data_IF_381419623229
#
_entry.id   IF_381419623229
#
_cell.length_a   1.000
_cell.length_b   1.000
_cell.length_c   1.000
_cell.angle_alpha   90.00
_cell.angle_beta   90.00
_cell.angle_gamma   90.00
#
_symmetry.space_group_name_H-M   'P 1'
#
loop_
_entity.id
_entity.type
_entity.pdbx_description
1 polymer ?
#
# COMPACT_ATOMS: atom_id res chain seq x y z
N UNK A 1 -19.57 20.74 45.57
CA UNK A 1 -19.31 21.01 44.51
C UNK A 1 -17.72 20.45 43.67
N UNK A 2 -18.22 20.14 42.95
CA UNK A 2 -16.78 19.54 42.12
C UNK A 2 -15.72 21.08 41.22
N UNK A 3 -14.65 21.05 41.72
CA UNK A 3 -13.87 22.25 41.34
C UNK A 3 -13.33 21.64 39.38
N UNK A 4 -13.44 22.55 39.00
CA UNK A 4 -13.15 22.50 37.95
C UNK A 4 -11.54 22.18 38.18
N UNK A 5 -10.75 21.32 37.01
CA UNK A 5 -9.55 21.23 37.09
C UNK A 5 -8.98 22.69 36.41
N UNK A 6 -8.03 22.86 37.28
CA UNK A 6 -7.26 24.16 36.52
C UNK A 6 -5.82 23.57 36.41
N UNK A 7 -4.97 23.71 34.95
CA UNK A 7 -3.68 23.22 34.67
C UNK A 7 -3.34 24.57 33.92
N UNK A 8 -1.88 24.45 33.61
CA UNK A 8 -1.21 25.57 32.20
C UNK A 8 -0.86 24.64 31.73
N UNK A 9 -1.14 24.98 30.06
CA UNK A 9 -1.01 23.98 29.05
C UNK A 9 0.00 24.96 28.38
N UNK A 10 1.54 24.89 27.72
CA UNK A 10 2.66 25.68 27.63
C UNK A 10 2.41 26.88 27.93
N UNK A 11 2.51 27.27 29.17
CA UNK A 11 2.77 28.44 29.37
C UNK A 11 1.46 29.07 30.20
N UNK A 12 0.31 28.74 29.40
CA UNK A 12 -1.03 29.46 29.12
C UNK A 12 -1.97 28.61 30.36
N UNK A 13 -2.41 29.53 31.30
CA UNK A 13 -3.64 28.93 32.59
C UNK A 13 -4.71 28.79 31.78
N UNK A 14 -5.16 27.21 31.80
CA UNK A 14 -6.58 26.66 31.08
C UNK A 14 -7.91 26.22 32.46
N UNK A 15 -8.57 26.08 32.30
CA UNK A 15 -10.07 25.70 32.84
C UNK A 15 -10.88 24.52 32.68
N UNK A 16 -11.11 23.18 32.70
CA UNK A 16 -11.63 22.26 32.30
C UNK A 16 -12.56 21.89 33.41
N UNK A 17 -14.07 21.74 33.31
CA UNK A 17 -14.72 21.04 33.80
C UNK A 17 -14.98 19.62 34.12
N UNK A 18 -13.58 18.76 33.42
CA UNK A 18 -13.48 17.71 33.70
C UNK A 18 -12.17 17.20 33.85
N UNK A 19 -11.58 16.64 34.36
CA UNK A 19 -10.17 15.90 34.91
C UNK A 19 -9.46 15.56 33.49
N UNK A 20 -10.10 15.10 32.30
CA UNK A 20 -10.34 14.56 31.06
C UNK A 20 -9.58 15.79 29.90
N UNK A 21 -8.67 15.96 29.57
CA UNK A 21 -8.26 16.69 28.32
C UNK A 21 -7.88 16.65 27.03
N UNK A 22 -8.83 17.25 26.16
CA UNK A 22 -8.19 16.88 24.62
C UNK A 22 -7.75 17.57 24.11
N UNK A 23 -6.06 17.06 23.40
CA UNK A 23 -5.29 18.19 22.76
C UNK A 23 -5.68 17.83 21.87
N UNK A 24 -6.29 18.84 20.83
CA UNK A 24 -6.06 18.52 19.23
C UNK A 24 -7.05 17.43 18.74
N UNK A 25 -7.95 17.25 19.87
CA UNK A 25 -9.07 16.12 19.78
C UNK A 25 -8.25 14.92 19.38
N UNK A 26 -6.76 14.81 19.63
CA UNK A 26 -6.16 13.52 19.11
C UNK A 26 -5.58 13.05 20.87
N UNK A 27 -4.55 13.76 21.29
CA UNK A 27 -4.22 13.26 22.65
C UNK A 27 -5.25 13.62 23.71
N UNK A 28 -5.79 12.24 24.49
CA UNK A 28 -6.31 12.55 25.73
C UNK A 28 -5.40 12.19 26.63
N UNK A 29 -5.18 13.75 27.73
CA UNK A 29 -4.83 13.59 29.28
C UNK A 29 -5.70 13.46 30.53
N UNK A 30 -5.73 12.30 31.01
CA UNK A 30 -6.15 12.61 32.11
C UNK A 30 -5.30 13.26 33.49
N UNK A 31 -5.87 13.87 33.97
CA UNK A 31 -5.80 15.08 35.25
C UNK A 31 -5.46 14.05 36.56
N UNK A 32 -5.04 13.66 37.42
CA UNK A 32 -4.83 12.55 38.24
C UNK A 32 -4.70 13.02 39.88
N UNK A 33 -3.55 14.17 39.65
CA UNK A 33 -3.31 14.68 41.25
C UNK A 33 -2.70 16.28 40.30
N UNK A 34 -3.08 17.37 41.43
CA UNK A 34 -1.62 18.15 41.67
C UNK A 34 -0.42 18.16 41.39
N UNK A 35 0.13 18.88 40.78
CA UNK A 35 2.01 18.32 40.15
C UNK A 35 2.68 19.89 40.98
N UNK A 36 3.81 19.69 41.72
CA UNK A 36 4.30 20.69 42.23
C UNK A 36 5.12 21.44 41.04
N UNK A 37 5.49 20.45 40.25
CA UNK A 37 6.57 20.86 39.11
C UNK A 37 6.22 20.94 37.43
N UNK A 38 6.37 21.32 36.73
CA UNK A 38 6.19 21.30 34.92
C UNK A 38 7.06 19.76 34.69
N UNK A 39 5.91 19.36 33.99
CA UNK A 39 5.77 18.16 33.68
C UNK A 39 5.28 18.18 31.99
N UNK A 40 6.90 17.69 31.65
CA UNK A 40 6.85 17.82 29.47
C UNK A 40 6.50 16.00 29.34
N UNK A 41 5.19 16.57 28.63
CA UNK A 41 5.00 15.14 27.64
C UNK A 41 5.53 15.12 26.08
N UNK A 42 5.85 14.06 25.64
CA UNK A 42 6.78 13.63 24.73
C UNK A 42 5.43 13.04 24.50
N UNK A 43 5.21 13.20 22.81
CA UNK A 43 4.35 12.44 22.20
C UNK A 43 5.06 11.67 21.35
N UNK A 44 5.10 9.80 21.37
CA UNK A 44 6.10 9.46 20.58
C UNK A 44 5.37 8.91 19.42
N UNK A 45 5.02 8.79 18.38
CA UNK A 45 4.29 7.73 17.55
C UNK A 45 4.89 6.20 17.98
N UNK A 46 3.63 5.11 18.03
CA UNK A 46 3.55 3.80 18.14
C UNK A 46 4.45 3.57 17.26
N UNK A 47 5.98 2.88 17.65
CA UNK A 47 6.86 2.74 16.48
C UNK A 47 6.68 0.92 16.12
N UNK A 48 5.85 0.47 17.38
CA UNK A 48 5.81 -0.89 17.07
C UNK A 48 4.47 -1.46 16.13
N UNK A 49 3.29 -0.85 16.34
CA UNK A 49 2.37 -0.88 15.29
C UNK A 49 2.88 -0.15 14.20
N UNK A 50 3.74 0.34 13.81
CA UNK A 50 4.16 1.13 12.63
C UNK A 50 4.90 0.14 11.91
N UNK A 51 5.70 -0.33 13.09
CA UNK A 51 6.84 -1.48 12.11
C UNK A 51 5.77 -2.80 11.75
N UNK A 52 4.89 -3.07 12.29
CA UNK A 52 3.91 -4.20 11.97
C UNK A 52 3.13 -3.92 10.59
N UNK A 53 2.97 -2.49 10.30
CA UNK A 53 2.17 -1.96 9.01
C UNK A 53 3.09 -2.57 7.93
N UNK A 54 4.80 -1.66 8.59
CA UNK A 54 5.36 -2.10 7.22
C UNK A 54 6.00 -3.36 6.64
N UNK A 55 5.83 -4.36 7.93
CA UNK A 55 5.84 -5.94 7.89
C UNK A 55 4.70 -6.44 7.19
N UNK A 56 3.19 -5.85 7.19
CA UNK A 56 2.51 -6.46 6.56
C UNK A 56 1.88 -6.02 4.79
N UNK A 57 2.55 -4.89 4.67
CA UNK A 57 3.43 -4.29 3.31
C UNK A 57 4.40 -4.86 2.47
N UNK A 58 5.17 -5.29 3.04
CA UNK A 58 6.16 -6.26 2.48
C UNK A 58 5.97 -7.19 2.05
N UNK A 59 5.30 -8.13 3.35
CA UNK A 59 4.48 -9.42 2.57
C UNK A 59 3.34 -9.61 1.41
N UNK A 60 2.73 -8.46 1.72
CA UNK A 60 1.63 -8.04 0.85
C UNK A 60 2.50 -7.85 -0.52
N UNK A 61 3.35 -7.17 -0.53
CA UNK A 61 4.18 -6.69 -1.85
C UNK A 61 5.09 -7.87 -2.58
N UNK A 62 6.11 -8.92 -1.62
CA UNK A 62 6.57 -9.95 -1.91
C UNK A 62 5.23 -11.33 -2.55
N UNK A 63 4.29 -11.30 -1.91
CA UNK A 63 3.41 -12.25 -2.13
C UNK A 63 2.73 -11.59 -3.76
N UNK A 64 2.65 -10.28 -4.42
CA UNK A 64 2.33 -9.68 -5.13
C UNK A 64 3.29 -10.14 -6.51
N UNK A 65 4.94 -10.16 -6.20
CA UNK A 65 5.76 -10.57 -6.55
C UNK A 65 6.17 -11.92 -7.46
N UNK A 66 5.75 -13.36 -5.95
CA UNK A 66 5.58 -14.07 -6.49
C UNK A 66 4.69 -14.41 -7.65
N UNK A 67 3.24 -13.85 -7.59
CA UNK A 67 2.43 -13.95 -8.53
C UNK A 67 2.82 -13.48 -9.72
N UNK A 68 3.96 -12.48 -9.78
CA UNK A 68 4.13 -11.92 -11.03
C UNK A 68 5.33 -13.17 -11.99
N UNK A 69 6.02 -12.96 -10.96
CA UNK A 69 7.22 -14.52 -11.37
C UNK A 69 6.40 -16.00 -11.68
N UNK A 70 4.94 -16.52 -11.07
CA UNK A 70 4.43 -17.81 -11.64
C UNK A 70 3.86 -17.43 -13.16
N UNK A 71 3.00 -16.47 -12.99
CA UNK A 71 2.50 -15.65 -14.56
C UNK A 71 3.75 -15.54 -15.52
N UNK A 72 4.63 -15.24 -15.09
CA UNK A 72 5.83 -15.18 -15.99
C UNK A 72 6.63 -16.69 -16.30
N UNK A 73 6.19 -17.54 -15.55
CA UNK A 73 6.93 -18.78 -15.55
C UNK A 73 5.56 -20.02 -16.45
N UNK A 74 4.67 -19.46 -15.97
CA UNK A 74 3.73 -19.89 -16.93
C UNK A 74 3.77 -20.02 -18.54
N UNK A 75 3.53 -21.20 -19.64
CA UNK A 75 3.71 -21.03 -21.10
C UNK A 75 2.38 -20.26 -21.94
N UNK A 76 1.81 -19.57 -20.65
CA UNK A 76 0.42 -18.70 -21.55
C UNK A 76 0.49 -17.51 -20.93
N UNK A 77 2.27 -16.92 -19.53
CA UNK A 77 1.92 -16.42 -19.14
C UNK A 77 2.18 -14.94 -19.67
N UNK A 78 2.18 -13.67 -19.29
CA UNK A 78 2.39 -12.45 -19.72
C UNK A 78 3.54 -11.96 -18.81
N UNK A 79 4.64 -11.42 -19.43
CA UNK A 79 5.47 -10.74 -18.65
C UNK A 79 5.53 -9.27 -17.89
N UNK A 80 3.98 -8.84 -18.51
CA UNK A 80 3.40 -7.47 -18.36
C UNK A 80 3.33 -7.02 -16.77
N UNK A 81 2.71 -7.66 -15.73
CA UNK A 81 2.74 -7.65 -14.30
C UNK A 81 4.57 -7.33 -13.66
N UNK A 82 5.02 -8.60 -14.04
CA UNK A 82 6.60 -8.11 -13.51
C UNK A 82 7.22 -6.73 -14.23
N UNK A 83 7.29 -6.43 -15.53
CA UNK A 83 7.59 -5.49 -16.39
C UNK A 83 7.01 -4.19 -15.23
N UNK A 84 5.35 -4.28 -15.14
CA UNK A 84 4.69 -2.96 -14.12
C UNK A 84 6.00 -2.62 -13.14
N UNK A 85 5.45 -3.84 -12.00
CA UNK A 85 5.95 -3.99 -10.87
C UNK A 85 7.40 -3.62 -10.76
N UNK A 86 8.50 -4.11 -11.49
CA UNK A 86 9.84 -3.71 -12.10
C UNK A 86 10.09 -2.18 -12.17
N UNK A 87 8.91 -1.51 -13.24
CA UNK A 87 9.03 0.09 -13.24
C UNK A 87 8.79 0.64 -12.10
N UNK A 88 8.09 -0.01 -11.44
CA UNK A 88 7.72 0.82 -9.89
C UNK A 88 8.56 1.10 -9.18
N UNK A 89 8.90 -0.07 -8.50
CA UNK A 89 9.89 -0.24 -7.69
C UNK A 89 11.50 0.68 -7.99
N UNK A 90 11.80 0.56 -8.87
CA UNK A 90 13.22 0.98 -10.03
C UNK A 90 13.09 2.50 -9.63
N UNK A 91 11.56 3.31 -9.94
CA UNK A 91 11.81 4.11 -9.60
C UNK A 91 11.56 4.70 -8.08
N UNK A 92 11.25 4.24 -7.42
CA UNK A 92 11.25 4.76 -5.75
C UNK A 92 12.45 3.83 -5.12
N UNK A 93 13.58 3.34 -5.59
CA UNK A 93 14.38 2.64 -5.24
C UNK A 93 15.51 3.36 -4.08
N UNK A 94 15.53 4.67 -4.20
CA UNK A 94 16.36 5.46 -3.24
C UNK A 94 15.91 5.86 -2.30
N UNK A 95 14.48 6.17 -2.58
CA UNK A 95 13.73 6.15 -1.56
C UNK A 95 13.45 5.14 -0.37
N UNK A 96 13.04 4.04 -1.18
CA UNK A 96 12.62 2.72 -0.04
C UNK A 96 14.28 2.46 0.49
N UNK A 97 15.49 2.22 -0.21
CA UNK A 97 16.55 2.17 0.28
C UNK A 97 17.03 3.44 1.63
N UNK A 98 16.31 4.41 1.42
CA UNK A 98 16.79 5.81 2.36
C UNK A 98 16.13 5.24 3.75
N UNK A 99 15.03 4.24 3.43
CA UNK A 99 13.61 3.90 4.11
C UNK A 99 14.80 2.88 5.59
N UNK A 100 15.14 1.92 4.83
CA UNK A 100 15.34 0.83 5.59
C UNK A 100 14.72 -0.16 4.77
N UNK A 101 14.33 -0.16 3.79
CA UNK A 101 13.36 -0.86 2.37
C UNK A 101 14.30 -1.15 1.28
N UNK A 102 14.91 -2.89 1.40
CA UNK A 102 16.00 -2.92 0.03
C UNK A 102 15.07 -4.06 -0.70
N UNK A 103 15.63 -3.44 -2.13
CA UNK A 103 15.64 -4.36 -3.22
C UNK A 103 16.28 -5.89 -3.40
N UNK A 104 15.87 -6.98 -3.45
CA UNK A 104 17.03 -7.57 -3.87
C UNK A 104 16.76 -7.98 -5.53
N UNK A 105 17.81 -8.80 -6.36
CA UNK A 105 17.82 -8.64 -7.39
C UNK A 105 16.71 -9.80 -8.40
N UNK A 106 15.62 -9.69 -7.75
CA UNK A 106 14.73 -10.36 -8.19
C UNK A 106 13.28 -9.46 -7.82
N UNK A 107 13.54 -8.45 -7.27
CA UNK A 107 12.85 -7.29 -7.20
C UNK A 107 11.82 -7.66 -5.44
N UNK A 108 12.00 -8.70 -4.79
CA UNK A 108 11.25 -9.19 -3.66
C UNK A 108 12.02 -7.34 -2.55
N UNK A 109 11.19 -7.11 -1.60
CA UNK A 109 11.22 -6.35 -0.96
C UNK A 109 11.85 -6.82 0.60
N UNK A 110 12.89 -6.58 1.48
CA UNK A 110 13.42 -6.93 2.44
C UNK A 110 13.67 -5.57 3.21
N UNK A 111 13.47 -5.96 4.65
CA UNK A 111 13.66 -4.84 5.36
C UNK A 111 14.65 -4.50 6.25
N UNK A 112 15.40 -3.64 6.66
CA UNK A 112 16.73 -3.61 7.55
C UNK A 112 16.31 -2.84 8.82
N UNK A 113 16.09 -3.68 9.91
CA UNK A 113 15.77 -3.79 11.59
C UNK A 113 16.25 -2.52 11.59
N UNK A 114 17.21 -2.60 11.63
CA UNK A 114 18.09 -1.50 12.43
C UNK A 114 18.05 0.13 11.60
N UNK A 115 17.78 -0.14 10.43
CA UNK A 115 18.14 1.24 9.78
C UNK A 115 16.07 1.66 10.12
N UNK A 116 14.87 0.62 10.19
CA UNK A 116 13.49 1.21 10.45
C UNK A 116 13.58 1.81 12.21
N UNK A 117 14.41 0.65 12.55
CA UNK A 117 13.99 1.34 14.15
C UNK A 117 14.57 2.66 14.08
N UNK A 118 16.01 2.84 13.69
CA UNK A 118 16.79 3.87 13.90
C UNK A 118 15.64 5.54 13.05
N UNK A 119 15.40 4.81 12.22
CA UNK A 119 13.84 5.95 11.52
C UNK A 119 12.93 6.46 12.12
N UNK A 120 12.54 5.43 13.01
CA UNK A 120 11.41 5.58 14.24
C UNK A 120 11.64 6.15 15.24
N UNK A 121 12.82 6.28 16.06
CA UNK A 121 13.40 7.07 16.98
C UNK A 121 14.01 8.31 16.77
N UNK A 122 14.56 8.66 15.62
CA UNK A 122 14.95 10.07 14.83
C UNK A 122 13.87 10.47 14.59
N UNK A 123 12.34 10.76 14.51
CA UNK A 123 11.10 11.66 13.71
C UNK A 123 11.15 11.24 12.43
N UNK A 124 11.84 10.85 11.90
CA UNK A 124 12.60 10.98 10.01
C UNK A 124 11.14 10.24 10.11
N UNK A 125 11.03 9.69 10.51
CA UNK A 125 9.62 8.53 10.21
C UNK A 125 8.58 9.10 9.33
N UNK A 126 7.81 10.52 9.54
CA UNK A 126 7.11 11.26 8.61
C UNK A 126 7.48 11.39 7.25
N UNK A 127 8.63 11.77 7.22
CA UNK A 127 8.55 11.83 5.80
C UNK A 127 9.26 10.58 4.87
N UNK A 128 8.97 9.69 5.85
CA UNK A 128 9.19 8.12 5.57
C UNK A 128 7.90 7.74 5.17
N UNK A 129 6.53 8.25 5.71
CA UNK A 129 5.22 7.84 5.10
C UNK A 129 5.03 8.84 4.06
N UNK A 130 5.49 9.31 4.11
CA UNK A 130 4.91 10.45 2.17
C UNK A 130 5.52 9.48 1.43
N UNK A 131 6.87 9.13 1.50
CA UNK A 131 7.32 8.36 0.10
C UNK A 131 6.79 7.22 0.13
N UNK A 132 6.53 6.07 1.21
CA UNK A 132 6.08 5.10 1.20
C UNK A 132 4.83 4.56 0.51
N UNK A 133 3.75 5.99 1.05
CA UNK A 133 2.07 6.24 0.42
C UNK A 133 2.58 6.22 -0.74
N UNK A 134 3.26 7.23 -1.25
CA UNK A 134 3.67 7.17 -2.91
C UNK A 134 3.84 5.56 -3.55
N UNK A 135 4.38 5.20 -3.21
CA UNK A 135 4.90 3.91 -3.45
C UNK A 135 3.67 2.63 -3.04
N UNK A 136 3.08 2.93 -2.39
CA UNK A 136 1.71 2.24 -1.87
C UNK A 136 1.09 2.36 -2.82
N UNK A 137 0.30 3.75 -3.14
CA UNK A 137 -0.30 4.16 -4.23
C UNK A 137 -0.28 3.31 -5.28
N UNK A 138 0.97 3.86 -6.00
CA UNK A 138 1.55 2.78 -7.30
C UNK A 138 1.85 1.53 -7.42
N UNK A 139 2.15 0.88 -6.60
CA UNK A 139 1.42 -0.77 -6.15
C UNK A 139 0.08 -0.99 -5.84
N UNK A 140 -0.50 -0.64 -5.56
CA UNK A 140 -2.29 -0.69 -5.31
C UNK A 140 -2.88 -0.33 -6.75
N UNK A 141 -2.22 1.05 -7.34
CA UNK A 141 -2.34 1.15 -9.03
C UNK A 141 -2.22 -0.15 -9.99
N UNK A 142 -0.85 -0.46 -9.59
CA UNK A 142 -0.59 -1.66 -10.77
C UNK A 142 -1.44 -3.14 -10.48
N UNK A 143 -1.85 -3.04 -8.99
CA UNK A 143 -2.77 -4.89 -8.36
C UNK A 143 -3.74 -4.60 -8.77
N UNK A 144 -4.55 -3.32 -9.02
CA UNK A 144 -5.99 -2.59 -9.12
C UNK A 144 -6.36 -2.91 -10.85
N UNK A 145 -5.40 -2.86 -11.29
CA UNK A 145 -5.57 -2.96 -13.00
C UNK A 145 -5.22 -4.50 -13.63
N UNK A 146 -4.49 -5.32 -12.57
CA UNK A 146 -4.60 -6.32 -13.18
C UNK A 146 -5.84 -7.54 -12.44
N UNK A 147 -6.49 -6.92 -11.48
CA UNK A 147 -7.14 -7.41 -10.93
C UNK A 147 -9.08 -6.85 -11.84
N UNK A 148 -8.92 -5.37 -12.10
CA UNK A 148 -9.92 -5.11 -13.39
C UNK A 148 -10.15 -5.79 -14.79
N UNK A 149 -8.85 -5.85 -15.08
CA UNK A 149 -8.42 -6.02 -16.53
C UNK A 149 -7.35 -7.31 -16.64
N UNK A 150 -7.80 -8.35 -16.19
CA UNK A 150 -6.93 -9.99 -15.82
C UNK A 150 -6.15 -10.75 -17.04
N UNK A 151 -6.87 -9.91 -18.12
CA UNK A 151 -6.91 -10.59 -19.55
C UNK A 151 -5.54 -10.15 -20.33
N UNK A 152 -5.46 -8.69 -20.03
CA UNK A 152 -3.92 -8.05 -20.69
C UNK A 152 -2.88 -8.64 -19.69
N UNK A 153 -2.99 -9.20 -19.03
CA UNK A 153 -1.58 -9.65 -18.13
C UNK A 153 -1.64 -11.48 -18.56
N UNK A 154 -1.91 -11.70 -19.37
CA UNK A 154 -2.41 -13.09 -20.59
C UNK A 154 -1.83 -13.36 -21.65
N UNK A 155 -1.43 -13.97 -22.03
CA UNK A 155 -0.52 -13.79 -23.31
C UNK A 155 -1.70 -14.44 -23.96
N UNK A 156 -2.09 -13.65 -25.51
CA UNK A 156 -3.01 -13.66 -26.07
C UNK A 156 -2.93 -14.88 -27.37
N UNK A 157 -3.10 -15.92 -27.40
CA UNK A 157 -2.89 -16.84 -28.77
C UNK A 157 -3.95 -16.46 -29.48
N UNK A 158 -3.39 -15.81 -30.57
CA UNK A 158 -4.50 -15.52 -31.86
C UNK A 158 -4.25 -16.70 -32.24
N UNK A 159 -5.76 -17.80 -32.36
CA UNK A 159 -5.50 -19.02 -33.37
C UNK A 159 -6.42 -18.12 -34.54
N UNK A 160 -5.02 -18.40 -35.47
CA UNK A 160 -6.13 -18.22 -36.98
C UNK A 160 -6.24 -19.27 -37.81
N UNK A 161 -7.67 -19.25 -37.65
CA UNK A 161 -8.05 -20.82 -38.79
C UNK A 161 -8.12 -20.61 -40.40
N UNK A 162 -7.55 -21.41 -40.85
CA UNK A 162 -7.20 -20.86 -42.00
C UNK A 162 -8.94 -21.19 -42.97
N UNK A 163 -8.85 -20.10 -43.64
CA UNK A 163 -10.02 -19.95 -44.42
C UNK A 163 -9.76 -20.78 -45.55
N UNK A 164 -10.43 -22.08 -45.53
CA UNK A 164 -10.15 -23.19 -46.90
C UNK A 164 -10.57 -22.72 -48.14
N UNK A 165 -11.69 -21.79 -48.23
CA UNK A 165 -12.68 -21.33 -49.40
C UNK A 165 -12.42 -19.78 -49.42
N UNK A 166 -11.42 -19.24 -50.09
CA UNK A 166 -12.02 -18.11 -50.91
C UNK A 166 -12.40 -17.03 -50.98
N UNK A 167 -14.00 -17.44 -50.94
CA UNK A 167 -15.46 -16.84 -51.25
C UNK A 167 -16.57 -16.76 -50.18
N UNK A 168 -16.33 -17.40 -48.54
CA UNK A 168 -16.83 -17.57 -48.30
C UNK A 168 -16.68 -16.56 -46.93
N UNK A 169 -17.70 -15.94 -46.20
CA UNK A 169 -16.75 -15.20 -44.97
C UNK A 169 -17.20 -15.78 -43.85
N UNK A 170 -16.06 -15.67 -43.58
CA UNK A 170 -15.62 -16.66 -42.36
C UNK A 170 -16.46 -16.73 -41.26
N UNK A 171 -17.10 -17.70 -41.06
CA UNK A 171 -18.04 -18.61 -40.28
C UNK A 171 -18.20 -18.39 -38.73
N UNK A 172 -17.15 -17.71 -38.08
CA UNK A 172 -16.90 -17.86 -36.77
C UNK A 172 -16.58 -16.19 -36.62
N UNK A 173 -16.71 -15.43 -37.51
CA UNK A 173 -16.58 -14.18 -37.25
C UNK A 173 -18.14 -13.53 -36.86
N UNK A 174 -19.22 -13.80 -37.48
CA UNK A 174 -20.87 -14.00 -36.35
C UNK A 174 -20.54 -14.67 -35.04
N UNK A 175 -19.70 -15.81 -34.82
CA UNK A 175 -20.43 -16.46 -33.62
C UNK A 175 -19.75 -15.56 -32.34
N UNK A 176 -18.97 -14.66 -32.53
CA UNK A 176 -18.42 -13.71 -31.58
C UNK A 176 -19.92 -13.09 -31.03
N UNK A 177 -20.33 -12.16 -31.52
CA UNK A 177 -21.43 -11.32 -31.52
C UNK A 177 -23.15 -12.40 -31.84
N UNK A 178 -22.87 -13.20 -32.37
CA UNK A 178 -24.33 -14.29 -31.88
C UNK A 178 -24.20 -15.15 -30.79
N UNK A 179 -23.44 -15.52 -29.82
CA UNK A 179 -23.35 -15.53 -28.72
C UNK A 179 -23.81 -14.78 -27.62
N UNK A 180 -23.52 -13.35 -27.70
CA UNK A 180 -23.80 -12.18 -27.29
C UNK A 180 -24.99 -12.27 -27.53
N UNK A 181 -25.96 -12.54 -29.17
CA UNK A 181 -27.15 -11.99 -28.94
C UNK A 181 -28.43 -13.50 -28.36
N UNK A 182 -27.53 -14.63 -28.39
CA UNK A 182 -28.56 -16.02 -28.32
C UNK A 182 -28.84 -15.97 -26.48
N UNK A 183 -27.57 -14.97 -25.49
CA UNK A 183 -28.06 -15.25 -24.13
C UNK A 183 -29.29 -13.63 -23.89
N UNK A 184 -29.92 -13.33 -24.81
CA UNK A 184 -30.29 -12.41 -24.91
C UNK A 184 -31.95 -12.33 -24.60
N UNK A 185 -32.66 -13.96 -25.19
CA UNK A 185 -33.95 -13.87 -25.41
C UNK A 185 -34.25 -15.67 -24.60
N UNK A 186 -33.29 -15.60 -23.57
CA UNK A 186 -33.76 -16.78 -22.34
C UNK A 186 -33.73 -16.06 -21.11
#
# INVERSE_FOLDING_TARGET
>A
MPANAMFSLNGIRQQAASNQISINNTIGIELLRPTKQTATVHVTPDSSSLLNDVDDFVDSYNLLMDLAHQTQSNPNGSKKLLRELSTVTRRFRNELESTGLTLDDRGYLKKDEALLTQSTENGQFQELFHHLSAFKHAIDSAASRVTSNPMEYVDKTIISYPNTKRNFPNPYMPSIYSGMLYNRYL
#
